data_IF_825213104251
#
_entry.id   IF_825213104251
#
_cell.length_a   1.000
_cell.length_b   1.000
_cell.length_c   1.000
_cell.angle_alpha   90.00
_cell.angle_beta   90.00
_cell.angle_gamma   90.00
#
_symmetry.space_group_name_H-M   'P 1'
#
loop_
_entity.id
_entity.type
_entity.pdbx_description
1 polymer ?
#
# COMPACT_ATOMS: atom_id res chain seq x y z
N UNK A 1 -15.00 32.40 -50.04
CA UNK A 1 -13.96 31.65 -49.69
C UNK A 1 -13.07 31.78 -48.19
N UNK A 2 -12.17 32.72 -48.07
CA UNK A 2 -11.61 32.49 -47.00
C UNK A 2 -11.84 32.58 -45.68
N UNK A 3 -12.82 33.12 -45.26
CA UNK A 3 -13.23 33.16 -43.82
C UNK A 3 -13.78 31.50 -43.67
N UNK A 4 -13.76 30.86 -44.10
CA UNK A 4 -14.53 29.01 -44.11
C UNK A 4 -12.55 28.49 -43.83
N UNK A 5 -11.86 28.76 -44.70
CA UNK A 5 -10.48 28.09 -43.76
C UNK A 5 -9.98 28.46 -42.65
N UNK A 6 -9.80 29.59 -42.32
CA UNK A 6 -9.72 30.56 -41.19
C UNK A 6 -10.32 29.70 -39.90
N UNK A 7 -11.28 29.46 -39.87
CA UNK A 7 -12.60 28.89 -39.11
C UNK A 7 -11.95 27.46 -38.84
N UNK A 8 -11.82 26.79 -39.96
CA UNK A 8 -11.07 25.26 -39.83
C UNK A 8 -9.68 25.27 -39.27
N UNK A 9 -9.16 26.42 -39.57
CA UNK A 9 -7.52 26.43 -38.84
C UNK A 9 -7.81 26.69 -37.18
N UNK A 10 -8.31 27.70 -36.76
CA UNK A 10 -9.27 27.80 -35.83
C UNK A 10 -9.16 26.40 -34.80
N UNK A 11 -10.01 26.02 -35.10
CA UNK A 11 -10.86 24.72 -34.70
C UNK A 11 -10.03 23.18 -34.77
N UNK A 12 -9.04 23.38 -35.65
CA UNK A 12 -7.74 22.55 -35.89
C UNK A 12 -6.93 23.01 -34.99
N UNK A 13 -6.28 23.97 -34.66
CA UNK A 13 -5.66 24.56 -33.53
C UNK A 13 -6.11 24.42 -31.93
N UNK A 14 -7.37 24.55 -31.54
CA UNK A 14 -8.47 24.34 -30.60
C UNK A 14 -8.18 22.84 -30.54
N UNK A 15 -8.61 22.40 -31.09
CA UNK A 15 -8.31 20.61 -31.33
C UNK A 15 -7.31 19.71 -30.85
N UNK A 16 -5.99 20.15 -31.31
CA UNK A 16 -4.70 20.25 -31.15
C UNK A 16 -3.93 20.38 -29.88
N UNK A 17 -4.33 21.98 -29.33
CA UNK A 17 -4.66 21.77 -27.89
C UNK A 17 -4.86 21.19 -26.73
N UNK A 18 -6.80 21.11 -26.64
CA UNK A 18 -7.29 19.85 -26.02
C UNK A 18 -7.11 18.75 -25.65
N UNK A 19 -6.17 18.33 -27.41
CA UNK A 19 -5.73 17.17 -27.29
C UNK A 19 -4.22 16.73 -26.39
N UNK A 20 -3.57 17.68 -26.48
CA UNK A 20 -2.26 17.82 -25.78
C UNK A 20 -2.51 18.16 -24.65
N UNK A 21 -3.45 19.06 -24.05
CA UNK A 21 -3.69 18.89 -22.77
C UNK A 21 -4.69 17.54 -21.64
N UNK A 22 -5.27 16.70 -22.65
CA UNK A 22 -5.44 15.50 -22.40
C UNK A 22 -4.79 14.54 -22.02
N UNK A 23 -3.82 14.69 -22.84
CA UNK A 23 -2.76 13.87 -22.67
C UNK A 23 -2.15 14.22 -21.24
N UNK A 24 -1.80 15.50 -20.93
CA UNK A 24 -1.04 15.92 -19.72
C UNK A 24 -1.50 15.72 -18.75
N UNK A 25 -3.26 16.18 -18.55
CA UNK A 25 -3.74 15.63 -17.84
C UNK A 25 -4.17 14.12 -17.30
N UNK A 26 -4.25 13.22 -17.96
CA UNK A 26 -4.28 11.66 -17.98
C UNK A 26 -2.98 11.48 -17.09
N UNK A 27 -1.70 11.48 -18.01
CA UNK A 27 -0.63 11.82 -17.25
C UNK A 27 -0.02 11.98 -15.88
N UNK A 28 -1.10 12.99 -15.40
CA UNK A 28 -1.20 13.77 -14.04
C UNK A 28 -2.11 12.85 -13.06
N UNK A 29 -2.96 12.76 -13.85
CA UNK A 29 -4.08 11.55 -13.26
C UNK A 29 -3.77 10.25 -12.57
N UNK A 30 -2.57 9.71 -13.72
CA UNK A 30 -2.50 8.32 -12.95
C UNK A 30 -0.70 8.74 -12.37
N UNK A 31 -0.06 10.17 -11.81
CA UNK A 31 0.66 10.16 -10.66
C UNK A 31 -0.33 10.02 -9.82
N UNK A 32 -1.29 11.04 -10.21
CA UNK A 32 -2.13 11.11 -8.29
C UNK A 32 -2.71 10.19 -8.19
N UNK A 33 -3.23 9.15 -8.74
CA UNK A 33 -3.78 7.42 -8.03
C UNK A 33 -2.82 7.23 -7.42
N UNK A 34 -1.50 6.59 -8.26
CA UNK A 34 -0.35 5.97 -7.07
C UNK A 34 0.23 6.50 -6.06
N UNK A 35 0.27 8.20 -6.17
CA UNK A 35 0.46 8.86 -5.21
C UNK A 35 -0.38 8.32 -3.97
N UNK A 36 -1.77 8.46 -4.03
CA UNK A 36 -3.06 7.93 -3.54
C UNK A 36 -3.13 6.69 -2.87
N UNK A 37 -3.02 5.59 -3.62
CA UNK A 37 -2.88 4.29 -3.25
C UNK A 37 -1.76 3.90 -2.30
N UNK A 38 -0.13 4.82 -2.82
CA UNK A 38 0.60 4.64 -1.58
C UNK A 38 0.39 5.10 -0.58
N UNK A 39 -0.38 6.51 -0.26
CA UNK A 39 -0.81 6.88 0.68
C UNK A 39 -1.73 5.94 1.73
N UNK A 40 -2.60 5.91 0.97
CA UNK A 40 -3.87 4.77 1.60
C UNK A 40 -2.94 3.49 2.13
N UNK A 41 -2.11 2.58 1.18
CA UNK A 41 -1.64 1.74 1.90
C UNK A 41 -0.88 1.88 3.10
N UNK A 42 0.39 2.77 3.31
CA UNK A 42 0.53 3.52 4.49
C UNK A 42 0.04 4.14 5.82
N UNK A 43 -1.19 4.37 5.18
CA UNK A 43 -2.14 4.60 6.28
C UNK A 43 -2.99 3.68 6.88
N UNK A 44 -2.95 2.55 6.30
CA UNK A 44 -3.71 1.56 6.51
C UNK A 44 -2.74 0.32 7.47
N UNK A 45 -1.28 0.71 7.03
CA UNK A 45 -0.12 0.09 7.96
C UNK A 45 -0.02 0.73 9.35
N UNK A 46 -0.02 1.97 9.25
CA UNK A 46 0.01 2.82 10.25
C UNK A 46 -1.20 2.87 11.13
N UNK A 47 -2.23 2.12 11.10
CA UNK A 47 -3.20 2.02 11.98
C UNK A 47 -3.29 0.57 12.26
N UNK A 48 -2.77 -0.51 11.54
CA UNK A 48 -2.73 -2.09 11.90
C UNK A 48 -1.50 -1.77 12.76
N UNK A 49 -0.66 -0.69 12.76
CA UNK A 49 0.64 -0.16 13.98
C UNK A 49 0.28 -0.28 15.56
N UNK A 50 -0.81 1.12 15.39
CA UNK A 50 -1.43 1.74 16.42
C UNK A 50 -2.50 0.43 17.42
N UNK A 51 -3.21 -0.67 16.44
CA UNK A 51 -3.61 -1.58 17.02
C UNK A 51 -2.90 -2.38 17.50
N UNK A 52 -1.77 -3.12 16.83
CA UNK A 52 -0.96 -3.66 18.00
C UNK A 52 -0.11 -3.34 18.60
N UNK A 53 0.02 -2.01 18.86
CA UNK A 53 0.35 -1.54 20.18
C UNK A 53 -0.31 -1.28 21.55
N UNK A 54 -1.64 -1.05 21.14
CA UNK A 54 -2.62 -0.95 21.76
C UNK A 54 -3.17 -2.11 22.41
N UNK A 55 -3.49 -3.65 21.36
CA UNK A 55 -3.44 -4.81 22.13
C UNK A 55 -2.75 -5.29 23.12
N UNK A 56 -1.57 -4.67 22.53
CA UNK A 56 0.34 -5.61 23.39
C UNK A 56 0.03 -4.37 24.60
N UNK A 57 -0.06 -3.22 24.86
CA UNK A 57 -0.35 -2.16 25.62
C UNK A 57 -1.47 -3.16 27.12
N UNK A 58 -2.67 -2.90 26.03
CA UNK A 58 -3.97 -3.80 27.46
C UNK A 58 -3.15 -5.60 28.25
N UNK A 59 -2.20 -5.96 26.89
CA UNK A 59 -1.92 -7.69 27.34
C UNK A 59 -0.81 -7.49 28.68
N UNK A 60 0.14 -6.09 27.97
CA UNK A 60 0.91 -6.11 29.26
C UNK A 60 0.24 -5.78 30.82
N UNK A 61 -1.14 -5.14 30.79
CA UNK A 61 -1.95 -5.09 31.88
C UNK A 61 -2.31 -5.79 32.23
N UNK A 62 -3.46 -6.55 31.56
CA UNK A 62 -4.17 -7.56 32.20
C UNK A 62 -4.00 -9.21 31.56
N UNK A 63 -2.87 -9.47 30.81
CA UNK A 63 -2.59 -10.65 31.06
C UNK A 63 -2.85 -11.41 29.42
N UNK A 64 -2.89 -12.43 28.77
CA UNK A 64 -2.83 -13.36 28.19
C UNK A 64 -2.53 -13.77 27.00
N UNK A 65 -3.19 -15.09 26.47
CA UNK A 65 -2.30 -15.85 25.30
C UNK A 65 -1.69 -14.71 23.87
N UNK A 66 -0.19 -15.38 23.48
CA UNK A 66 -0.15 -14.66 22.25
C UNK A 66 -1.26 -15.51 21.48
N UNK A 67 -1.13 -14.73 19.92
CA UNK A 67 -1.70 -15.58 18.56
C UNK A 67 -0.60 -15.99 18.45
N UNK A 68 -1.38 -17.33 17.96
CA UNK A 68 0.11 -18.23 17.47
C UNK A 68 0.08 -17.51 15.87
N UNK A 69 1.43 -18.05 15.40
CA UNK A 69 1.76 -17.04 13.66
C UNK A 69 2.37 -15.81 13.47
N UNK A 70 2.55 -15.78 12.61
CA UNK A 70 3.44 -14.34 12.29
C UNK A 70 2.41 -13.16 11.67
N UNK A 71 1.00 -13.65 11.29
CA UNK A 71 0.34 -12.38 10.55
C UNK A 71 -0.46 -11.25 11.29
N UNK A 72 0.42 -10.28 11.34
CA UNK A 72 0.40 -9.25 11.72
C UNK A 72 -1.49 -8.98 11.85
N UNK A 73 -2.29 -9.18 11.02
CA UNK A 73 -3.27 -9.00 10.69
C UNK A 73 -3.82 -9.67 11.87
N UNK A 74 -3.82 -11.02 12.13
CA UNK A 74 -4.15 -11.57 13.53
C UNK A 74 -4.21 -10.97 14.70
N UNK A 75 -2.58 -10.51 15.11
CA UNK A 75 -2.01 -9.87 15.85
C UNK A 75 -2.73 -8.55 16.49
N UNK A 76 -2.95 -7.89 15.36
CA UNK A 76 -4.17 -6.55 14.91
C UNK A 76 -5.59 -7.03 15.50
N UNK A 77 -5.95 -8.23 14.86
CA UNK A 77 -7.28 -8.62 15.51
C UNK A 77 -7.99 -7.80 14.82
N UNK A 78 -7.45 -6.63 13.72
CA UNK A 78 -8.56 -6.11 12.65
C UNK A 78 -8.12 -6.40 11.19
N UNK A 79 -8.68 -6.76 10.79
CA UNK A 79 -8.56 -6.86 8.58
C UNK A 79 -8.30 -5.24 8.24
N UNK A 80 -7.52 -5.32 7.27
CA UNK A 80 -7.42 -4.13 6.66
C UNK A 80 -8.37 -4.69 5.41
N UNK A 81 -8.90 -3.63 4.60
CA UNK A 81 -9.97 -3.29 3.68
C UNK A 81 -9.59 -3.95 2.89
N UNK A 82 -10.19 -5.24 2.04
CA UNK A 82 -9.79 -5.66 0.71
C UNK A 82 -8.40 -7.15 0.66
N UNK A 83 -8.73 -7.49 2.28
CA UNK A 83 -7.96 -8.30 2.80
C UNK A 83 -8.35 -10.21 2.39
N UNK A 84 -7.77 -10.38 1.72
CA UNK A 84 -8.05 -11.84 0.74
C UNK A 84 -7.39 -12.87 2.09
N UNK A 85 -6.82 -12.94 2.88
CA UNK A 85 -6.22 -13.83 4.10
C UNK A 85 -5.03 -14.27 3.50
N UNK A 86 -4.66 -15.60 4.37
CA UNK A 86 -3.41 -16.10 3.96
C UNK A 86 -3.31 -17.05 2.93
N UNK A 87 -2.04 -16.66 2.41
CA UNK A 87 -2.30 -17.91 1.19
C UNK A 87 -0.66 -18.28 0.88
N UNK A 88 -0.73 -19.40 -0.36
CA UNK A 88 0.66 -19.68 -0.24
C UNK A 88 1.25 -19.12 -1.50
N UNK A 89 0.74 -18.58 -1.98
CA UNK A 89 1.09 -17.87 -3.26
C UNK A 89 0.69 -16.35 -3.61
N UNK A 90 1.42 -15.61 -4.47
CA UNK A 90 0.58 -14.23 -4.44
C UNK A 90 -0.42 -14.35 -5.37
N UNK A 91 -1.66 -13.28 -5.14
CA UNK A 91 -2.95 -14.06 -5.85
C UNK A 91 -2.90 -12.68 -7.19
N UNK A 92 -3.32 -13.24 -8.36
CA UNK A 92 -3.17 -12.32 -9.33
C UNK A 92 -4.26 -11.25 -9.17
N UNK A 93 -5.03 -10.81 -8.41
CA UNK A 93 -5.82 -9.80 -8.08
C UNK A 93 -5.04 -8.70 -7.28
N UNK A 94 -5.30 -7.25 -7.73
CA UNK A 94 -4.55 -5.91 -7.85
C UNK A 94 -5.78 -5.37 -6.93
N UNK A 95 -4.93 -4.66 -6.07
CA UNK A 95 -5.19 -4.07 -4.75
C UNK A 95 -6.16 -4.14 -3.51
N UNK A 96 -4.96 -5.53 -3.61
CA UNK A 96 -5.68 -6.58 -2.56
C UNK A 96 -4.35 -6.92 -1.54
N UNK A 97 -4.89 -6.83 -0.05
CA UNK A 97 -3.94 -7.05 0.94
C UNK A 97 -3.91 -8.67 1.41
N UNK A 98 -3.03 -9.41 1.23
CA UNK A 98 -2.78 -10.66 1.29
C UNK A 98 -1.66 -11.12 2.56
N UNK A 99 -2.15 -12.17 2.98
CA UNK A 99 -0.14 -12.78 3.68
C UNK A 99 0.08 -14.03 3.03
N UNK A 100 1.36 -13.89 2.66
CA UNK A 100 2.03 -14.95 2.10
C UNK A 100 2.82 -15.95 3.29
N UNK A 101 1.86 -17.25 3.69
CA UNK A 101 2.57 -17.90 4.85
C UNK A 101 3.73 -18.62 4.54
N UNK A 102 4.47 -18.56 3.12
CA UNK A 102 5.74 -19.26 3.30
C UNK A 102 7.22 -18.53 3.56
N UNK A 103 6.61 -16.98 3.01
CA UNK A 103 7.89 -15.57 3.60
C UNK A 103 7.60 -15.24 5.36
N UNK A 104 6.01 -15.35 5.49
CA UNK A 104 5.34 -14.33 6.53
C UNK A 104 5.59 -13.02 6.60
N UNK A 105 5.18 -12.73 5.03
CA UNK A 105 5.15 -11.63 4.80
C UNK A 105 3.44 -10.38 4.69
N UNK A 106 3.18 -9.95 4.97
CA UNK A 106 1.92 -9.11 4.76
C UNK A 106 1.85 -8.14 3.69
N UNK A 107 1.71 -8.61 2.34
CA UNK A 107 1.69 -7.51 1.14
C UNK A 107 0.95 -7.02 0.66
N UNK A 108 0.94 -6.02 0.49
CA UNK A 108 -0.30 -4.97 -0.33
C UNK A 108 -0.12 -5.08 -2.29
N UNK A 109 -0.47 -5.78 -3.55
CA UNK A 109 -0.43 -5.75 -4.41
C UNK A 109 -0.85 -4.41 -5.14
N UNK A 110 -0.07 -3.14 -5.68
CA UNK A 110 -0.63 -1.95 -6.60
C UNK A 110 -1.88 -2.79 -7.90
N UNK A 111 -2.73 -2.02 -7.42
CA UNK A 111 -3.22 -1.65 -8.91
C UNK A 111 -2.28 -1.44 -10.26
N UNK A 112 -2.05 -0.60 -10.15
CA UNK A 112 -0.76 -0.15 -11.11
C UNK A 112 0.77 -1.19 -11.45
N UNK A 113 0.86 -2.23 -10.14
CA UNK A 113 1.56 -3.13 -10.11
C UNK A 113 3.05 -3.20 -8.99
N UNK A 114 3.84 -3.88 -8.61
CA UNK A 114 4.58 -4.06 -7.97
C UNK A 114 3.52 -4.05 -6.24
N UNK A 115 4.46 -4.26 -5.01
CA UNK A 115 3.75 -4.67 -3.65
C UNK A 115 4.59 -3.91 -3.15
N UNK A 116 3.54 -3.95 -2.05
CA UNK A 116 4.03 -3.10 -0.63
C UNK A 116 4.12 -4.44 0.26
N UNK A 117 5.41 -4.42 0.76
CA UNK A 117 5.99 -5.59 1.89
C UNK A 117 6.05 -5.06 3.06
N UNK A 118 5.54 -5.92 3.99
CA UNK A 118 5.35 -5.33 5.53
C UNK A 118 5.53 -6.92 6.37
N UNK A 119 6.26 -7.03 7.47
CA UNK A 119 6.71 -7.98 8.32
C UNK A 119 6.58 -7.45 9.88
N UNK A 120 5.82 -8.42 10.63
CA UNK A 120 6.21 -8.58 11.56
C UNK A 120 7.46 -8.75 12.34
N UNK A 121 8.05 -7.81 12.90
CA UNK A 121 9.37 -7.73 13.35
C UNK A 121 8.98 -8.32 15.18
N UNK A 122 9.79 -9.19 15.69
CA UNK A 122 9.63 -9.18 17.01
C UNK A 122 10.92 -8.66 17.49
N UNK A 123 11.45 -7.94 18.04
CA UNK A 123 12.96 -7.50 19.05
C UNK A 123 13.54 -8.46 19.34
N UNK A 124 14.20 -9.41 19.09
CA UNK A 124 15.64 -9.59 19.58
C UNK A 124 16.49 -9.05 18.56
N UNK A 125 16.79 -8.61 17.05
CA UNK A 125 17.69 -8.49 16.39
C UNK A 125 17.56 -6.95 15.80
N UNK A 126 17.21 -6.32 16.23
CA UNK A 126 17.55 -4.74 15.04
C UNK A 126 17.35 -3.89 15.99
N UNK A 127 18.01 -2.97 15.57
CA UNK A 127 18.26 -1.72 16.65
C UNK A 127 17.99 -0.16 16.12
N UNK A 128 17.13 -0.11 14.88
CA UNK A 128 17.24 0.80 13.82
C UNK A 128 15.55 0.90 13.29
N UNK A 129 14.64 0.50 14.04
CA UNK A 129 13.51 1.11 13.34
C UNK A 129 12.77 2.24 14.87
N UNK A 130 12.37 3.12 14.24
CA UNK A 130 11.50 4.18 14.66
C UNK A 130 10.04 3.48 15.08
N UNK A 131 9.30 3.76 16.36
CA UNK A 131 8.31 3.15 16.12
C UNK A 131 8.30 1.81 16.81
N UNK A 132 9.29 1.41 17.47
CA UNK A 132 8.92 -0.33 18.53
C UNK A 132 8.39 0.03 19.68
N UNK A 133 7.25 -0.50 20.29
CA UNK A 133 7.06 -0.46 21.84
C UNK A 133 6.61 -2.00 22.10
N UNK A 134 7.09 -2.66 23.20
CA UNK A 134 7.11 -3.69 23.46
C UNK A 134 7.35 -5.29 22.68
N UNK A 135 8.58 -4.48 21.71
CA UNK A 135 9.67 -5.70 20.91
C UNK A 135 9.05 -6.24 19.60
N UNK A 136 7.79 -5.34 19.24
CA UNK A 136 6.54 -5.63 18.10
C UNK A 136 6.59 -4.84 17.12
N UNK A 137 6.52 -5.23 15.95
CA UNK A 137 6.38 -3.35 14.88
C UNK A 137 6.24 -4.30 13.62
N UNK A 138 5.61 -3.45 12.83
CA UNK A 138 5.52 -3.52 11.68
C UNK A 138 6.31 -2.96 10.91
N UNK A 139 7.25 -3.56 10.06
CA UNK A 139 8.47 -2.86 9.11
C UNK A 139 8.19 -3.35 7.82
N UNK A 140 8.33 -2.01 7.08
CA UNK A 140 8.25 -1.96 5.69
C UNK A 140 9.31 -2.74 4.76
N UNK A 141 9.10 -3.83 4.26
CA UNK A 141 10.74 -4.20 3.35
C UNK A 141 10.93 -3.17 2.33
N UNK A 142 11.20 -2.52 2.12
CA UNK A 142 11.90 -2.46 0.96
C UNK A 142 12.17 -3.14 -0.11
N UNK A 143 11.54 -2.77 -1.13
CA UNK A 143 11.54 -3.40 -2.42
C UNK A 143 13.31 -3.61 -2.87
N UNK A 144 13.76 -4.79 -2.87
CA UNK A 144 15.69 -4.65 -3.50
C UNK A 144 15.25 -4.47 -5.11
N UNK A 145 14.59 -3.35 -5.40
CA UNK A 145 14.99 -3.61 -7.15
C UNK A 145 16.53 -4.27 -7.23
N UNK A 146 16.14 -5.45 -7.55
CA UNK A 146 16.94 -6.31 -8.46
C UNK A 146 17.41 -5.24 -9.90
N UNK A 147 18.66 -4.79 -9.64
CA UNK A 147 19.33 -4.51 -10.94
C UNK A 147 18.71 -4.92 -12.52
#
# INVERSE_FOLDING_TARGET
MAGYREKKIELAVAAIILALLSILLLGALERAQRSMEEAMVQAEAGALRVELLDRLSHREAFGGKLPEGRNPVVWAGRAPSGYVGEVDAPPAERGIWYFERRSGVLAYRFRHGGEARFRLAFMSASRDVPAVLAGVGLVRLENVRDR
#
